data_IF_749875326151
#
_entry.id   IF_749875326151
#
_cell.length_a   1.000
_cell.length_b   1.000
_cell.length_c   1.000
_cell.angle_alpha   90.00
_cell.angle_beta   90.00
_cell.angle_gamma   90.00
#
_symmetry.space_group_name_H-M   'P 1'
#
loop_
_entity.id
_entity.type
_entity.pdbx_description
1 polymer ?
#
# COMPACT_ATOMS: atom_id res chain seq x y z
N UNK A 1 74.96 23.84 -17.12
CA UNK A 1 75.50 25.15 -17.37
C UNK A 1 74.42 26.31 -17.29
N UNK A 2 74.20 27.74 -16.75
CA UNK A 2 73.29 28.17 -17.03
C UNK A 2 73.97 29.47 -18.03
N UNK A 3 73.09 29.47 -18.89
CA UNK A 3 73.42 31.07 -20.02
C UNK A 3 72.85 32.04 -19.71
N UNK A 4 73.70 32.73 -18.76
CA UNK A 4 73.34 34.33 -18.13
C UNK A 4 72.63 35.18 -19.73
N UNK A 5 71.70 35.72 -18.99
CA UNK A 5 70.93 36.64 -20.02
C UNK A 5 71.45 37.75 -20.17
N UNK A 6 71.94 38.11 -21.80
CA UNK A 6 73.12 38.99 -22.02
C UNK A 6 71.90 40.41 -22.92
N UNK A 7 71.43 40.96 -22.20
CA UNK A 7 70.84 42.01 -22.49
C UNK A 7 71.18 42.50 -23.83
N UNK A 8 71.07 41.90 -24.99
CA UNK A 8 71.27 42.51 -26.51
C UNK A 8 70.62 43.61 -26.92
N UNK A 9 71.40 44.63 -26.99
CA UNK A 9 70.72 46.31 -27.30
C UNK A 9 70.09 45.64 -28.59
N UNK A 10 68.47 46.69 -28.55
CA UNK A 10 67.83 46.25 -29.93
C UNK A 10 68.37 46.53 -30.84
N UNK A 11 68.19 45.68 -32.21
CA UNK A 11 68.54 45.30 -33.72
C UNK A 11 67.59 45.98 -34.05
N UNK A 12 68.16 47.34 -34.61
CA UNK A 12 66.68 48.23 -35.33
C UNK A 12 66.86 47.84 -36.78
N UNK A 13 67.80 47.02 -37.51
CA UNK A 13 67.52 46.78 -38.75
C UNK A 13 66.60 44.98 -38.98
N UNK A 14 66.19 44.98 -37.23
CA UNK A 14 65.08 43.71 -37.64
C UNK A 14 63.64 44.49 -37.39
N UNK A 15 62.83 44.18 -38.03
CA UNK A 15 61.57 44.51 -37.92
C UNK A 15 60.59 43.64 -37.27
N UNK A 16 60.95 42.94 -36.30
CA UNK A 16 60.61 41.86 -35.07
C UNK A 16 61.54 41.49 -33.79
N UNK A 17 60.85 41.17 -32.88
CA UNK A 17 61.85 40.97 -31.59
C UNK A 17 61.83 39.22 -31.82
N UNK A 18 63.57 38.59 -31.57
CA UNK A 18 63.27 37.16 -31.71
C UNK A 18 62.56 36.64 -30.60
N UNK A 19 61.61 36.29 -30.25
CA UNK A 19 60.64 35.87 -28.89
C UNK A 19 60.83 34.31 -28.81
N UNK A 20 62.28 34.37 -27.86
CA UNK A 20 62.67 32.92 -27.38
C UNK A 20 61.51 32.12 -26.50
N UNK A 21 60.45 31.61 -27.12
CA UNK A 21 59.99 30.69 -26.24
C UNK A 21 60.38 29.37 -25.60
N UNK A 22 59.95 29.27 -24.53
CA UNK A 22 60.79 28.31 -23.83
C UNK A 22 60.33 26.96 -24.17
N UNK A 23 60.49 25.98 -25.33
CA UNK A 23 59.66 25.16 -25.69
C UNK A 23 59.60 23.95 -24.78
N UNK A 24 60.95 23.71 -24.33
CA UNK A 24 61.45 22.66 -23.09
C UNK A 24 60.58 22.96 -21.81
N UNK A 25 60.35 23.94 -21.29
CA UNK A 25 59.64 24.19 -20.09
C UNK A 25 57.78 23.67 -20.48
N UNK A 26 57.62 23.72 -21.68
CA UNK A 26 55.92 23.93 -21.88
C UNK A 26 56.20 22.43 -22.15
N UNK A 27 57.20 21.72 -22.85
CA UNK A 27 57.06 19.97 -23.18
C UNK A 27 57.04 19.29 -21.67
N UNK A 28 57.93 19.64 -20.82
CA UNK A 28 57.97 19.37 -19.24
C UNK A 28 56.35 19.27 -18.51
N UNK A 29 56.50 20.57 -18.87
CA UNK A 29 54.50 20.58 -18.36
C UNK A 29 53.85 19.56 -18.79
N UNK A 30 53.35 19.82 -20.63
CA UNK A 30 52.64 18.84 -20.75
C UNK A 30 52.84 17.34 -20.42
N UNK A 31 54.46 16.92 -20.20
CA UNK A 31 54.39 15.20 -19.99
C UNK A 31 54.36 15.10 -18.07
N UNK A 32 54.50 16.17 -17.61
CA UNK A 32 54.05 16.39 -15.98
C UNK A 32 52.60 15.60 -15.87
N UNK A 33 51.87 16.26 -16.64
CA UNK A 33 50.26 16.52 -16.54
C UNK A 33 50.07 15.25 -16.82
N UNK A 34 50.75 14.77 -18.11
CA UNK A 34 50.57 13.77 -18.79
C UNK A 34 50.46 12.54 -17.32
N UNK A 35 51.30 12.59 -16.83
CA UNK A 35 51.71 11.33 -16.06
C UNK A 35 51.38 11.56 -14.67
N UNK A 36 50.88 12.73 -14.27
CA UNK A 36 49.66 12.78 -13.03
C UNK A 36 48.41 12.49 -13.21
N UNK A 37 48.03 12.71 -14.45
CA UNK A 37 46.39 11.87 -15.33
C UNK A 37 46.27 10.17 -15.00
N UNK A 38 47.41 9.96 -15.97
CA UNK A 38 47.83 8.21 -15.28
C UNK A 38 47.69 8.04 -14.23
N UNK A 39 48.59 8.26 -13.31
CA UNK A 39 48.42 8.10 -11.97
C UNK A 39 47.24 8.59 -11.35
N UNK A 40 46.50 9.71 -11.36
CA UNK A 40 45.45 9.73 -10.76
C UNK A 40 44.17 8.78 -10.95
N UNK A 41 44.03 8.08 -12.51
CA UNK A 41 42.89 7.58 -13.05
C UNK A 41 43.50 6.20 -12.43
N UNK A 42 44.68 5.68 -12.64
CA UNK A 42 45.27 4.30 -11.91
C UNK A 42 45.06 4.19 -10.28
N UNK A 43 45.13 4.82 -9.55
CA UNK A 43 44.54 5.53 -8.35
C UNK A 43 43.11 4.85 -8.34
N UNK A 44 42.35 5.71 -9.30
CA UNK A 44 40.87 5.70 -9.15
C UNK A 44 40.26 4.18 -9.70
N UNK A 45 41.19 3.73 -10.12
CA UNK A 45 40.63 2.61 -11.02
C UNK A 45 40.81 1.64 -9.84
N UNK A 46 42.28 1.32 -9.11
CA UNK A 46 42.26 0.60 -7.93
C UNK A 46 41.36 0.96 -6.65
N UNK A 47 41.20 1.73 -6.66
CA UNK A 47 40.03 2.62 -5.38
C UNK A 47 38.91 1.41 -5.65
N UNK A 48 38.34 1.95 -7.24
CA UNK A 48 37.16 1.24 -7.55
C UNK A 48 37.17 -0.48 -7.18
N UNK A 49 38.31 -0.96 -7.43
CA UNK A 49 38.36 -2.35 -7.22
C UNK A 49 38.10 -3.02 -6.04
N UNK A 50 38.61 -2.13 -4.89
CA UNK A 50 38.63 -2.13 -3.93
C UNK A 50 37.00 -2.11 -3.04
N UNK A 51 36.19 -1.08 -3.69
CA UNK A 51 34.99 -0.87 -3.23
C UNK A 51 34.12 -1.69 -3.43
N UNK A 52 34.50 -2.14 -4.96
CA UNK A 52 33.57 -3.36 -5.49
C UNK A 52 33.57 -4.65 -5.19
N UNK A 53 34.87 -5.04 -4.63
CA UNK A 53 35.16 -6.04 -3.51
C UNK A 53 34.55 -6.25 -2.33
N UNK A 54 34.68 -5.24 -1.62
CA UNK A 54 33.57 -4.79 -0.43
C UNK A 54 31.85 -4.41 -0.38
N UNK A 55 31.44 -3.88 -1.49
CA UNK A 55 30.48 -4.11 -1.72
C UNK A 55 29.98 -6.08 -2.13
N UNK A 56 30.76 -6.32 -2.65
CA UNK A 56 30.68 -7.45 -2.83
C UNK A 56 30.29 -9.05 -1.55
N UNK A 57 31.34 -8.17 -0.56
CA UNK A 57 31.31 -9.54 0.22
C UNK A 57 30.26 -8.86 1.54
N UNK A 58 30.43 -7.66 1.45
CA UNK A 58 28.88 -6.51 2.38
C UNK A 58 27.68 -6.52 1.53
N UNK A 59 27.17 -7.60 0.06
CA UNK A 59 26.33 -7.76 0.35
C UNK A 59 25.35 -7.95 1.22
N UNK A 60 24.71 -7.24 1.54
CA UNK A 60 23.99 -8.17 2.86
C UNK A 60 22.55 -8.61 1.99
N UNK A 61 21.36 -9.71 2.79
CA UNK A 61 20.14 -10.27 1.75
C UNK A 61 19.99 -9.22 0.93
N UNK A 62 19.18 -9.58 -0.07
CA UNK A 62 18.78 -8.61 -1.18
C UNK A 62 17.79 -7.78 -0.99
N UNK A 63 17.78 -6.54 -0.90
CA UNK A 63 17.42 -5.60 -0.73
C UNK A 63 15.61 -6.11 -1.30
N UNK A 64 14.53 -6.00 0.03
CA UNK A 64 13.10 -6.68 0.02
C UNK A 64 12.81 -5.82 -0.98
N UNK A 65 12.85 -4.28 -1.63
CA UNK A 65 12.20 -3.62 -2.86
C UNK A 65 12.73 -4.36 -4.12
N UNK A 66 13.83 -5.06 -4.37
CA UNK A 66 14.24 -5.69 -5.40
C UNK A 66 13.85 -6.86 -5.86
N UNK A 67 13.24 -7.62 -4.66
CA UNK A 67 12.90 -9.17 -4.85
C UNK A 67 11.89 -9.01 -5.58
N UNK A 68 11.62 -10.15 -6.68
CA UNK A 68 10.19 -10.16 -7.70
C UNK A 68 9.40 -10.41 -6.29
N UNK A 69 7.89 -10.00 -6.73
CA UNK A 69 6.83 -10.73 -5.95
C UNK A 69 6.65 -12.25 -5.79
N UNK A 70 7.15 -12.91 -6.31
CA UNK A 70 7.51 -14.31 -6.24
C UNK A 70 8.24 -14.80 -5.25
N UNK A 71 9.19 -14.14 -5.13
CA UNK A 71 10.58 -14.13 -3.77
C UNK A 71 10.69 -13.29 -2.67
N UNK A 72 9.10 -12.60 -2.68
CA UNK A 72 8.80 -12.00 -1.15
C UNK A 72 7.66 -12.19 -0.96
N UNK A 73 7.31 -13.34 -1.22
CA UNK A 73 6.26 -14.66 -0.86
C UNK A 73 7.46 -15.72 0.06
N UNK A 74 6.45 -15.68 1.45
CA UNK A 74 7.45 -16.77 2.44
C UNK A 74 7.43 -18.14 2.01
N UNK A 75 8.55 -18.92 1.77
CA UNK A 75 8.38 -20.56 1.76
C UNK A 75 7.06 -21.42 1.65
N UNK A 76 7.40 -22.27 0.46
CA UNK A 76 5.50 -22.86 0.73
C UNK A 76 6.10 -24.24 1.92
N UNK A 77 5.02 -24.33 2.95
CA UNK A 77 3.72 -24.18 2.26
C UNK A 77 3.41 -22.78 3.34
N UNK A 78 2.16 -22.67 2.19
CA UNK A 78 2.19 -20.97 2.36
C UNK A 78 0.84 -20.95 3.50
N UNK A 79 0.87 -19.97 4.76
CA UNK A 79 -0.11 -20.32 5.38
C UNK A 79 -1.57 -19.99 3.77
N UNK A 80 -2.15 -20.85 4.38
CA UNK A 80 -3.93 -20.38 3.73
C UNK A 80 -3.77 -18.91 3.76
N UNK A 81 -3.69 -18.25 2.55
CA UNK A 81 -4.09 -16.78 2.55
C UNK A 81 -5.52 -16.39 2.94
N UNK A 82 -5.72 -16.02 3.96
CA UNK A 82 -7.02 -15.39 4.01
C UNK A 82 -7.95 -15.19 3.58
N UNK A 83 -9.01 -15.89 3.13
CA UNK A 83 -10.04 -14.80 1.78
C UNK A 83 -9.69 -13.31 1.91
N UNK A 84 -8.95 -12.60 0.67
CA UNK A 84 -9.15 -11.17 1.05
C UNK A 84 -9.98 -10.24 0.82
N UNK A 85 -9.65 -9.28 0.62
CA UNK A 85 -11.26 -8.33 0.67
C UNK A 85 -12.45 -8.72 0.04
N UNK A 86 -13.69 -8.98 0.29
CA UNK A 86 -14.45 -8.99 -0.71
C UNK A 86 -15.15 -9.84 0.70
N UNK A 87 -16.81 -9.09 -0.13
CA UNK A 87 -18.28 -9.38 0.32
C UNK A 87 -18.84 -11.01 -0.27
N UNK A 88 -18.85 -11.93 0.85
CA UNK A 88 -19.57 -13.50 0.59
C UNK A 88 -21.52 -12.69 -0.22
N UNK A 89 -21.89 -13.04 -1.03
CA UNK A 89 -23.01 -12.67 -1.25
C UNK A 89 -23.62 -13.94 -1.48
N UNK A 90 -24.88 -13.96 -1.51
CA UNK A 90 -25.80 -15.43 -2.01
C UNK A 90 -25.20 -16.04 -2.82
N UNK A 91 -24.89 -15.37 -4.79
CA UNK A 91 -24.10 -16.07 -5.09
C UNK A 91 -22.77 -16.47 -5.31
N UNK A 92 -22.00 -16.13 -4.49
CA UNK A 92 -21.08 -16.13 -3.82
C UNK A 92 -20.13 -15.13 -3.37
N UNK A 93 -18.56 -15.49 -2.95
CA UNK A 93 -17.67 -14.11 -2.56
C UNK A 93 -17.26 -13.53 -3.60
N UNK A 94 -17.53 -12.11 -3.63
CA UNK A 94 -16.97 -11.08 -4.98
C UNK A 94 -15.85 -10.80 -4.30
N UNK A 95 -14.76 -10.53 -5.21
CA UNK A 95 -13.37 -9.54 -4.40
C UNK A 95 -13.21 -8.45 -4.93
N UNK A 96 -12.59 -7.86 -3.84
CA UNK A 96 -13.16 -6.10 -3.49
C UNK A 96 -11.52 -5.63 -3.74
N UNK A 97 -10.56 -6.77 -3.80
CA UNK A 97 -8.95 -6.42 -3.61
C UNK A 97 -8.64 -4.91 -4.21
N UNK A 98 -9.24 -4.63 -5.22
CA UNK A 98 -8.58 -3.46 -6.41
C UNK A 98 -9.97 -2.04 -7.06
N UNK A 99 -11.25 -2.49 -6.04
CA UNK A 99 -12.17 -1.82 -6.28
C UNK A 99 -12.15 -0.34 -5.06
N UNK A 100 -12.91 0.39 -5.09
CA UNK A 100 -13.33 1.57 -4.33
C UNK A 100 -13.79 1.10 -2.86
N UNK A 101 -12.99 1.98 -2.18
CA UNK A 101 -13.51 1.47 -0.43
C UNK A 101 -14.80 1.28 -0.33
N UNK A 102 -15.64 1.81 -1.29
CA UNK A 102 -17.48 2.46 -0.76
C UNK A 102 -18.16 0.63 -1.59
N UNK A 103 -16.84 -0.16 -2.14
CA UNK A 103 -17.46 -1.09 -3.10
C UNK A 103 -18.09 -2.08 -2.45
N UNK A 104 -18.18 -2.46 -1.20
CA UNK A 104 -18.50 -3.58 -0.31
C UNK A 104 -19.87 -2.98 0.16
N UNK A 105 -20.28 -1.53 0.19
CA UNK A 105 -21.74 -1.28 0.85
C UNK A 105 -22.14 -1.42 -0.82
N UNK A 106 -21.50 -0.63 -2.10
CA UNK A 106 -22.65 -0.88 -3.26
C UNK A 106 -23.12 -2.80 -3.22
N UNK A 107 -22.38 -3.30 -3.20
CA UNK A 107 -22.80 -4.63 -3.46
C UNK A 107 -23.67 -5.22 -2.20
N UNK A 108 -23.60 -4.44 -1.44
CA UNK A 108 -24.55 -5.02 0.26
C UNK A 108 -25.92 -4.49 -0.26
N UNK A 109 -25.82 -3.10 -0.61
CA UNK A 109 -27.16 -2.47 -1.21
C UNK A 109 -28.00 -3.07 -2.28
N UNK A 110 -27.12 -3.27 -2.94
CA UNK A 110 -27.26 -4.14 -4.57
C UNK A 110 -28.24 -5.51 -3.77
N UNK A 111 -27.79 -6.34 -3.18
CA UNK A 111 -28.86 -7.63 -2.73
C UNK A 111 -29.91 -7.26 -1.64
N UNK A 112 -29.36 -5.76 -0.97
CA UNK A 112 -30.38 -5.54 -0.22
C UNK A 112 -31.97 -4.99 -0.97
N UNK A 113 -31.53 -4.29 -1.83
CA UNK A 113 -32.44 -3.69 -2.55
C UNK A 113 -33.20 -4.71 -3.88
N UNK A 114 -32.79 -6.10 -3.96
CA UNK A 114 -33.00 -7.26 -4.69
C UNK A 114 -34.10 -8.00 -3.77
N UNK A 115 -33.39 -7.70 -2.04
CA UNK A 115 -34.47 -8.86 -1.08
C UNK A 115 -35.90 -7.76 -1.02
N UNK A 116 -35.14 -7.08 -0.69
CA UNK A 116 -37.13 -5.62 -0.61
C UNK A 116 -37.64 -5.76 -1.55
N UNK A 117 -37.11 -6.03 -3.07
CA UNK A 117 -38.40 -6.30 -4.40
C UNK A 117 -38.94 -7.26 -4.16
N UNK A 118 -38.78 -8.33 -3.90
CA UNK A 118 -38.91 -9.18 -4.11
C UNK A 118 -38.97 -10.36 -3.24
N UNK A 119 -38.29 -10.04 -1.69
CA UNK A 119 -38.19 -11.04 -0.50
C UNK A 119 -37.42 -12.11 -0.92
N UNK A 120 -37.14 -12.92 -0.33
CA UNK A 120 -36.26 -13.99 0.00
C UNK A 120 -36.83 -15.36 0.62
N UNK A 121 -36.59 -16.43 -0.25
CA UNK A 121 -37.13 -17.71 0.29
C UNK A 121 -36.18 -18.84 0.36
N UNK A 122 -36.20 -19.81 1.55
CA UNK A 122 -35.03 -20.59 1.71
C UNK A 122 -34.98 -22.06 0.59
N UNK A 123 -34.43 -22.41 -0.46
CA UNK A 123 -33.93 -22.94 -1.40
C UNK A 123 -34.41 -24.38 -0.80
N UNK A 124 -33.78 -24.65 0.08
CA UNK A 124 -34.24 -26.18 1.21
C UNK A 124 -35.53 -26.24 1.77
N UNK A 125 -35.90 -24.86 2.27
CA UNK A 125 -37.18 -25.27 2.94
C UNK A 125 -38.36 -24.97 2.72
N UNK A 126 -38.22 -24.26 1.71
CA UNK A 126 -39.46 -23.40 1.06
C UNK A 126 -39.87 -22.15 2.20
N UNK A 127 -39.30 -21.93 3.06
CA UNK A 127 -39.58 -21.07 3.78
C UNK A 127 -39.46 -19.96 3.77
N UNK A 128 -40.24 -18.78 3.51
CA UNK A 128 -40.27 -17.75 3.72
C UNK A 128 -39.73 -16.18 4.93
N UNK A 129 -38.11 -15.90 4.28
CA UNK A 129 -37.37 -15.48 5.34
C UNK A 129 -37.56 -14.48 5.46
N UNK A 130 -37.73 -13.58 3.87
CA UNK A 130 -38.41 -11.85 3.56
C UNK A 130 -39.12 -12.13 2.66
N UNK A 131 -40.16 -11.11 3.03
CA UNK A 131 -41.24 -10.97 2.27
C UNK A 131 -41.22 -9.17 1.81
N UNK A 132 -41.79 -8.97 0.39
CA UNK A 132 -42.29 -7.49 0.30
C UNK A 132 -42.93 -6.81 0.83
N UNK A 133 -42.58 -5.51 1.51
CA UNK A 133 -43.60 -4.98 2.67
C UNK A 133 -44.98 -5.01 2.02
N UNK A 134 -45.23 -4.73 0.95
CA UNK A 134 -46.58 -4.40 0.78
C UNK A 134 -47.18 -5.78 0.16
N UNK A 135 -46.76 -6.86 0.18
CA UNK A 135 -47.05 -8.05 0.35
C UNK A 135 -47.38 -8.34 1.81
N UNK A 136 -46.21 -8.38 2.60
CA UNK A 136 -46.43 -8.19 4.47
C UNK A 136 -48.03 -7.77 4.85
N UNK A 137 -47.74 -6.69 4.41
CA UNK A 137 -49.25 -5.69 4.70
C UNK A 137 -50.42 -6.43 4.45
N UNK A 138 -50.54 -7.21 3.33
CA UNK A 138 -51.45 -7.54 2.31
C UNK A 138 -51.97 -9.04 3.68
N UNK A 139 -50.70 -9.76 3.64
CA UNK A 139 -50.57 -11.37 4.49
C UNK A 139 -50.92 -10.83 5.97
N UNK A 140 -50.62 -9.35 6.65
CA UNK A 140 -50.74 -9.34 8.02
C UNK A 140 -52.48 -8.76 8.37
N UNK A 141 -52.81 -8.10 7.39
CA UNK A 141 -54.16 -7.88 7.11
C UNK A 141 -55.70 -8.69 7.20
N UNK A 142 -54.97 -10.00 6.35
CA UNK A 142 -55.78 -10.62 6.02
C UNK A 142 -55.99 -11.85 7.56
N UNK A 143 -54.85 -11.91 8.25
CA UNK A 143 -54.83 -12.47 10.32
C UNK A 143 -55.58 -11.72 10.57
N UNK A 144 -56.41 -12.69 11.59
CA UNK A 144 -57.18 -11.86 12.50
C UNK A 144 -56.24 -10.88 13.45
N UNK A 145 -56.21 -10.07 13.33
CA UNK A 145 -55.47 -8.90 14.00
C UNK A 145 -56.34 -8.48 15.01
N UNK A 146 -56.44 -9.79 15.96
CA UNK A 146 -56.62 -8.84 17.29
C UNK A 146 -55.96 -7.81 17.75
N UNK A 147 -56.89 -6.37 17.98
CA UNK A 147 -55.73 -5.59 18.81
C UNK A 147 -55.19 -6.38 20.27
N UNK A 148 -54.59 -6.07 20.94
CA UNK A 148 -53.76 -6.89 21.81
C UNK A 148 -54.79 -5.57 23.07
N UNK A 149 -56.13 -6.36 24.15
CA UNK A 149 -56.44 -5.82 24.39
C UNK A 149 -56.60 -6.88 25.69
N UNK A 150 -56.84 -6.09 26.71
CA UNK A 150 -56.87 -7.17 28.05
C UNK A 150 -55.87 -7.38 28.89
N UNK A 151 -55.66 -8.13 29.63
CA UNK A 151 -54.40 -8.43 30.64
C UNK A 151 -53.59 -8.52 30.32
N UNK A 152 -53.40 -9.40 29.00
CA UNK A 152 -52.02 -9.58 28.23
C UNK A 152 -51.05 -8.19 28.34
N UNK A 153 -52.13 -7.39 27.13
CA UNK A 153 -51.68 -5.83 27.10
C UNK A 153 -51.10 -5.13 28.29
N UNK A 154 -51.39 -5.06 29.62
CA UNK A 154 -50.91 -5.12 30.63
C UNK A 154 -49.77 -5.21 31.15
N UNK A 155 -49.52 -6.72 30.78
CA UNK A 155 -48.48 -7.20 30.89
C UNK A 155 -47.26 -6.58 30.18
N UNK A 156 -47.59 -7.12 28.68
CA UNK A 156 -46.14 -6.38 27.80
C UNK A 156 -46.10 -4.92 27.89
N UNK A 157 -46.99 -4.61 28.14
CA UNK A 157 -46.92 -2.51 28.94
C UNK A 157 -45.73 -2.48 29.85
N UNK A 158 -46.26 -3.39 31.02
CA UNK A 158 -45.24 -3.01 32.31
C UNK A 158 -44.00 -4.36 31.85
N UNK A 159 -43.79 -5.28 30.99
CA UNK A 159 -42.82 -5.57 30.79
C UNK A 159 -41.62 -4.33 30.09
N UNK A 160 -42.53 -4.11 28.43
CA UNK A 160 -41.39 -2.74 28.38
C UNK A 160 -41.32 -1.80 28.61
N UNK A 161 -41.35 -1.51 29.87
CA UNK A 161 -41.23 -0.43 30.90
C UNK A 161 -39.88 -1.29 31.77
N UNK A 162 -39.61 -1.98 31.60
CA UNK A 162 -38.45 -2.96 32.66
C UNK A 162 -37.34 -3.05 31.56
N UNK A 163 -36.77 -2.34 33.09
CA UNK A 163 -34.75 -2.71 32.74
C UNK A 163 -34.47 -3.87 32.63
N UNK A 164 -34.03 -4.35 31.45
CA UNK A 164 -33.14 -5.91 31.84
C UNK A 164 -32.04 -5.67 32.37
N UNK A 165 -31.49 -6.31 33.27
CA UNK A 165 -30.13 -6.40 33.92
C UNK A 165 -29.50 -7.29 33.74
N UNK A 166 -28.28 -7.58 33.45
CA UNK A 166 -27.35 -8.68 33.46
C UNK A 166 -26.53 -9.06 34.66
N UNK A 167 -26.94 -8.37 35.52
CA UNK A 167 -26.24 -8.03 36.98
C UNK A 167 -26.85 -9.40 38.28
N UNK A 168 -27.55 -10.58 37.49
CA UNK A 168 -27.50 -11.50 37.96
C UNK A 168 -27.39 -12.85 37.05
N UNK A 169 -27.98 -14.63 37.65
CA UNK A 169 -27.12 -15.53 36.58
C UNK A 169 -28.23 -15.19 35.67
N UNK A 170 -28.56 -14.71 34.56
CA UNK A 170 -29.30 -14.81 33.66
C UNK A 170 -30.39 -13.49 33.19
N UNK A 171 -30.62 -12.98 32.36
CA UNK A 171 -31.11 -12.01 31.68
C UNK A 171 -32.54 -12.06 32.33
N UNK A 172 -32.48 -10.91 33.40
CA UNK A 172 -33.79 -11.16 34.00
C UNK A 172 -34.50 -9.47 34.02
N UNK A 173 -35.51 -8.95 34.40
CA UNK A 173 -36.07 -7.71 34.07
C UNK A 173 -36.10 -7.45 35.67
N UNK A 174 -35.03 -6.39 36.03
CA UNK A 174 -35.22 -5.83 37.03
C UNK A 174 -35.72 -4.60 37.79
N UNK A 175 -36.03 -3.79 37.14
CA UNK A 175 -36.73 -2.62 37.17
C UNK A 175 -37.76 -1.58 36.86
N UNK A 176 -38.62 -0.96 37.27
CA UNK A 176 -39.75 -0.71 36.09
C UNK A 176 -39.28 1.03 35.90
N UNK A 177 -38.68 1.59 34.37
CA UNK A 177 -38.88 3.21 34.01
C UNK A 177 -39.64 3.90 34.95
N UNK A 178 -39.57 5.06 35.82
CA UNK A 178 -40.69 5.89 36.61
C UNK A 178 -41.52 6.49 35.22
#
# INVERSE_FOLDING_TARGET
MSKKHIDTAADFDKGYEDNEIGLKGIVYFGVGLLLLIVLTFGLMWAFLGTMKDYATETAGPANPLKLSDKERLPAEPRLQSAPGFGVDTTKGRVSLELTAPQSEYWELLKEWKEQWAKGETDPKTGTVISLPIDEAKTKFLAGPIKAKSGPDAEKMYKESRMFISDSGAGRTASETQR
#
